data_IF_489929356082
#
_entry.id   IF_489929356082
#
_cell.length_a   1.000
_cell.length_b   1.000
_cell.length_c   1.000
_cell.angle_alpha   90.00
_cell.angle_beta   90.00
_cell.angle_gamma   90.00
#
_symmetry.space_group_name_H-M   'P 1'
#
loop_
_entity.id
_entity.type
_entity.pdbx_description
1 polymer ?
#
# COMPACT_ATOMS: atom_id res chain seq x y z
N UNK A 1 -5.70 0.29 -4.51
CA UNK A 1 -6.32 1.75 -4.49
C UNK A 1 -7.33 1.76 -5.04
N UNK A 2 -8.54 3.06 -4.72
CA UNK A 2 -9.51 3.12 -5.31
C UNK A 2 -9.24 3.84 -6.29
N UNK A 3 -10.13 3.79 -7.56
CA UNK A 3 -10.21 4.61 -8.87
C UNK A 3 -10.97 5.76 -8.13
N UNK A 4 -11.06 7.16 -9.19
CA UNK A 4 -11.34 8.10 -9.41
C UNK A 4 -13.11 8.25 -9.55
N UNK A 5 -13.12 7.42 -10.31
CA UNK A 5 -15.05 6.75 -10.33
C UNK A 5 -15.65 6.37 -8.91
N UNK A 6 -14.71 5.68 -7.99
CA UNK A 6 -15.21 4.80 -7.19
C UNK A 6 -15.67 5.89 -5.33
N UNK A 7 -14.08 6.90 -5.70
CA UNK A 7 -14.14 8.35 -5.31
C UNK A 7 -15.19 9.04 -5.32
N UNK A 8 -15.32 9.55 -6.38
CA UNK A 8 -17.11 10.28 -6.86
C UNK A 8 -18.21 9.04 -6.06
N UNK A 9 -18.36 7.95 -6.55
CA UNK A 9 -19.81 7.23 -6.02
C UNK A 9 -19.61 7.04 -4.56
N UNK A 10 -18.56 6.92 -4.02
CA UNK A 10 -18.53 6.93 -2.24
C UNK A 10 -19.22 8.71 -1.52
N UNK A 11 -18.86 9.80 -2.26
CA UNK A 11 -19.10 10.61 -2.17
C UNK A 11 -20.73 11.05 -2.51
N UNK A 12 -21.24 10.90 -3.48
CA UNK A 12 -22.23 10.75 -4.13
C UNK A 12 -23.70 9.89 -3.27
N UNK A 13 -23.03 8.92 -2.75
CA UNK A 13 -24.10 7.78 -1.71
C UNK A 13 -23.82 8.70 -0.68
N UNK A 14 -22.71 9.09 -0.05
CA UNK A 14 -22.66 9.84 1.33
C UNK A 14 -23.37 10.62 1.36
N UNK A 15 -23.64 11.69 0.12
CA UNK A 15 -24.43 13.16 0.27
C UNK A 15 -26.24 12.40 0.20
N UNK A 16 -26.30 11.28 -0.78
CA UNK A 16 -27.99 10.80 -0.87
C UNK A 16 -28.08 10.17 1.20
N UNK A 17 -27.20 10.24 2.02
CA UNK A 17 -27.08 9.83 3.47
C UNK A 17 -27.06 8.24 3.75
N UNK A 18 -26.31 7.59 2.23
CA UNK A 18 -26.45 6.25 2.86
C UNK A 18 -25.21 6.11 4.19
N UNK A 19 -25.56 5.15 4.92
CA UNK A 19 -24.36 4.79 6.03
C UNK A 19 -23.02 3.60 5.06
N UNK A 20 -22.39 4.19 6.27
CA UNK A 20 -20.52 3.68 5.65
C UNK A 20 -20.46 2.20 5.39
N UNK A 21 -21.57 1.55 6.01
CA UNK A 21 -21.59 -0.18 6.02
C UNK A 21 -22.38 0.01 4.85
N UNK A 22 -23.38 0.36 4.40
CA UNK A 22 -23.76 0.02 3.09
C UNK A 22 -22.68 0.48 1.92
N UNK A 23 -22.27 1.37 1.71
CA UNK A 23 -21.62 1.69 0.71
C UNK A 23 -20.04 0.72 1.10
N UNK A 24 -20.03 0.62 1.52
CA UNK A 24 -18.93 -0.52 1.68
C UNK A 24 -19.37 -1.87 1.02
N UNK A 25 -20.84 -2.08 1.45
CA UNK A 25 -21.39 -3.89 0.80
C UNK A 25 -21.40 -3.25 -0.54
N UNK A 26 -22.01 -1.80 -0.84
CA UNK A 26 -22.61 -2.22 -2.33
C UNK A 26 -21.15 -1.93 -3.57
N UNK A 27 -20.34 -1.40 -3.12
CA UNK A 27 -18.79 -1.17 -3.52
C UNK A 27 -18.05 -1.86 -3.54
N UNK A 28 -18.12 -3.14 -2.26
CA UNK A 28 -17.15 -4.10 -2.29
C UNK A 28 -15.45 -3.25 -1.90
N UNK A 29 -16.14 -1.74 -1.14
CA UNK A 29 -14.73 -1.66 -0.54
C UNK A 29 -14.96 -1.20 0.75
N UNK A 30 -13.50 -1.62 1.72
CA UNK A 30 -14.04 -1.94 3.05
C UNK A 30 -13.94 -0.43 3.61
N UNK A 31 -14.59 -0.50 4.74
CA UNK A 31 -15.38 0.72 5.48
C UNK A 31 -14.33 1.88 6.36
N UNK A 32 -12.66 1.17 6.16
CA UNK A 32 -12.15 2.16 6.43
C UNK A 32 -11.56 3.13 5.40
N UNK A 33 -11.64 2.73 4.17
CA UNK A 33 -11.61 3.58 2.71
C UNK A 33 -12.67 4.20 2.63
N UNK A 34 -13.50 3.74 2.45
CA UNK A 34 -14.94 5.04 2.68
C UNK A 34 -14.70 5.99 3.81
N UNK A 35 -14.94 5.36 4.71
CA UNK A 35 -14.87 6.46 5.78
C UNK A 35 -13.09 7.68 5.83
N UNK A 36 -12.40 7.18 5.10
CA UNK A 36 -10.84 7.58 4.96
C UNK A 36 -11.63 8.96 3.77
N UNK A 37 -12.17 8.73 2.45
CA UNK A 37 -12.41 9.26 1.16
C UNK A 37 -13.71 10.22 1.82
N UNK A 38 -14.55 10.13 2.35
CA UNK A 38 -15.71 10.77 2.86
C UNK A 38 -15.25 12.24 2.98
N UNK A 39 -14.27 12.47 3.90
CA UNK A 39 -13.86 13.41 4.36
C UNK A 39 -12.71 14.28 2.79
N UNK A 40 -12.26 13.30 2.14
CA UNK A 40 -10.88 13.87 1.74
C UNK A 40 -11.54 15.08 0.57
N UNK A 41 -10.72 15.86 0.49
CA UNK A 41 -11.46 16.85 -0.48
C UNK A 41 -11.06 16.74 -1.91
N UNK A 42 -9.86 15.61 -1.89
CA UNK A 42 -9.06 15.34 -3.47
C UNK A 42 -9.43 14.33 -3.58
N UNK A 43 -9.37 13.35 -4.83
CA UNK A 43 -9.17 12.29 -5.36
C UNK A 43 -7.75 11.29 -4.64
N UNK A 44 -8.02 9.63 -4.86
CA UNK A 44 -6.69 9.09 -4.60
C UNK A 44 -5.90 9.67 -5.85
N UNK A 45 -4.82 10.39 -5.23
CA UNK A 45 -3.64 10.70 -6.49
C UNK A 45 -2.42 9.48 -6.14
N UNK A 46 -1.86 8.76 -7.70
CA UNK A 46 -0.97 7.96 -7.06
C UNK A 46 0.39 8.43 -6.88
N UNK A 47 0.60 8.08 -5.56
CA UNK A 47 1.87 8.92 -5.32
C UNK A 47 2.81 7.96 -5.31
N UNK A 48 4.09 7.97 -5.84
CA UNK A 48 4.84 7.17 -5.53
C UNK A 48 5.53 6.82 -4.06
N UNK A 49 5.29 5.92 -3.46
CA UNK A 49 6.10 5.40 -2.28
C UNK A 49 7.42 5.83 -2.47
N UNK A 50 7.77 6.96 -1.51
CA UNK A 50 9.41 6.81 -1.38
C UNK A 50 10.31 5.59 -0.55
N UNK A 51 11.21 5.12 -1.69
CA UNK A 51 11.68 4.26 -1.23
C UNK A 51 12.60 4.78 0.10
N UNK A 52 12.33 4.12 1.20
CA UNK A 52 13.15 4.17 2.68
C UNK A 52 14.79 3.67 1.97
N UNK A 53 15.48 4.09 2.65
CA UNK A 53 16.97 3.83 2.54
C UNK A 53 17.17 2.89 3.79
N UNK A 54 17.50 1.96 3.04
CA UNK A 54 17.74 0.85 3.80
C UNK A 54 18.79 1.24 4.70
N UNK A 55 18.80 1.69 6.28
CA UNK A 55 20.01 1.56 7.09
C UNK A 55 20.53 0.17 7.10
N UNK A 56 21.55 -0.05 6.49
CA UNK A 56 22.21 -1.38 6.59
C UNK A 56 23.04 -1.72 7.58
N UNK A 57 23.40 -0.73 8.70
CA UNK A 57 24.20 -0.38 9.81
C UNK A 57 23.38 -1.12 11.11
N UNK A 58 22.56 -1.94 10.83
CA UNK A 58 21.67 -2.14 12.25
C UNK A 58 21.18 -3.96 11.33
N UNK A 59 22.12 -4.84 10.09
CA UNK A 59 21.69 -5.93 9.72
C UNK A 59 22.73 -6.78 10.73
N UNK A 60 22.18 -7.55 11.77
CA UNK A 60 22.94 -8.58 12.41
C UNK A 60 24.12 -9.24 11.99
N UNK A 61 25.67 -8.83 12.35
CA UNK A 61 26.30 -9.59 11.72
C UNK A 61 26.29 -10.84 11.49
N UNK A 62 25.44 -11.67 11.85
CA UNK A 62 25.13 -13.25 11.59
C UNK A 62 24.56 -13.03 9.76
N UNK A 63 23.80 -11.97 9.67
CA UNK A 63 23.52 -11.96 7.88
C UNK A 63 24.37 -11.90 7.05
N UNK A 64 26.05 -11.35 7.61
CA UNK A 64 27.19 -10.86 6.77
C UNK A 64 27.75 -12.44 6.54
N UNK A 65 28.29 -13.22 7.06
CA UNK A 65 29.05 -14.29 7.16
C UNK A 65 28.58 -15.45 5.94
N UNK A 66 26.92 -15.32 5.91
CA UNK A 66 26.62 -16.86 5.13
C UNK A 66 26.23 -15.81 3.15
N UNK A 67 26.26 -14.41 3.70
CA UNK A 67 26.51 -14.18 1.77
C UNK A 67 27.97 -13.95 1.12
N UNK A 68 28.50 -13.71 2.24
CA UNK A 68 30.37 -13.58 1.65
C UNK A 68 30.68 -15.11 1.11
N UNK A 69 30.12 -16.53 1.50
CA UNK A 69 30.44 -17.79 0.97
C UNK A 69 29.80 -17.92 -0.03
N UNK A 70 27.88 -17.49 -0.26
CA UNK A 70 27.04 -17.64 -1.41
C UNK A 70 28.11 -17.32 -3.18
N UNK A 71 28.63 -15.86 -2.60
CA UNK A 71 29.28 -15.15 -3.68
C UNK A 71 30.64 -15.65 -4.32
N UNK A 72 31.41 -16.03 -3.28
CA UNK A 72 32.35 -16.73 -3.56
C UNK A 72 32.71 -18.07 -4.26
N UNK A 73 31.60 -18.87 -4.32
CA UNK A 73 31.20 -19.78 -4.59
C UNK A 73 30.80 -20.53 -5.77
N UNK A 74 31.14 -19.17 -7.06
CA UNK A 74 30.73 -19.55 -8.13
C UNK A 74 31.42 -20.04 -9.23
N UNK A 75 32.85 -20.26 -8.98
CA UNK A 75 33.71 -20.30 -9.67
C UNK A 75 34.37 -22.02 -10.01
N UNK A 76 33.42 -22.65 -9.15
CA UNK A 76 33.69 -24.58 -8.78
C UNK A 76 33.27 -24.90 -9.74
N UNK A 77 31.76 -24.73 -10.81
CA UNK A 77 31.17 -25.61 -11.60
C UNK A 77 31.34 -24.95 -13.34
N UNK A 78 32.55 -24.94 -13.51
CA UNK A 78 33.02 -25.53 -15.42
C UNK A 78 34.54 -26.16 -15.54
#
# INVERSE_FOLDING_TARGET
MITRGEFFMIKEMYERGMSISDIARELGIGRKTVRKYIHSPNPPSKSKRKQRKANWIHLSPIFKNEFSVFVNNKHKFE
#
